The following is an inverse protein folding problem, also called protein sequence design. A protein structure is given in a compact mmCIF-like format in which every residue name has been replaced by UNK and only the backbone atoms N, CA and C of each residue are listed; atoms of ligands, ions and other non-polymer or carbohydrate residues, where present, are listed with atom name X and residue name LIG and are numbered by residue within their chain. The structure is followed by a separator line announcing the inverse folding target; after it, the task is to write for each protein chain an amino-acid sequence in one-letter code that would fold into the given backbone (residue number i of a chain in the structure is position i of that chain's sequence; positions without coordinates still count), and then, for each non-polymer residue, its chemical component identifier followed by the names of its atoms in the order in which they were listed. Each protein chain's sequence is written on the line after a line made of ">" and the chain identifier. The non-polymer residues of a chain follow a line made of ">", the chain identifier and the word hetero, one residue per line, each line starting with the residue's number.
data_IF_052775105313
#
_entry.id   IF_052775105313
#
_cell.length_a   1.000
_cell.length_b   1.000
_cell.length_c   1.000
_cell.angle_alpha   90.00
_cell.angle_beta   90.00
_cell.angle_gamma   90.00
#
_symmetry.space_group_name_H-M   'P 1'
#
loop_
_entity.id
_entity.type
_entity.pdbx_description
1 polymer ?
#
# COMPACT_ATOMS: atom_id res chain seq x y z
N UNK A 1 -15.71 -8.04 8.96
CA UNK A 1 -15.89 -7.90 7.76
C UNK A 1 -16.55 -6.68 7.11
N UNK A 2 -15.31 -5.64 6.42
CA UNK A 2 -16.25 -4.65 5.69
C UNK A 2 -16.43 -4.64 4.60
N UNK A 3 -17.70 -4.69 3.92
CA UNK A 3 -18.18 -4.91 2.61
C UNK A 3 -17.78 -3.60 1.62
N UNK A 4 -17.08 -3.96 0.90
CA UNK A 4 -17.09 -3.17 -0.05
C UNK A 4 -18.28 -2.70 -1.16
N UNK A 5 -18.08 -1.64 -1.31
CA UNK A 5 -19.66 -1.02 -2.02
C UNK A 5 -19.93 -1.44 -3.73
N UNK A 6 -18.70 -2.01 -4.08
CA UNK A 6 -18.73 -2.84 -5.39
C UNK A 6 -18.83 -4.06 -5.49
N UNK A 7 -18.66 -4.90 -4.07
CA UNK A 7 -19.22 -6.33 -4.14
C UNK A 7 -20.67 -6.14 -3.70
N UNK A 8 -21.01 -5.20 -2.85
CA UNK A 8 -22.50 -5.15 -2.95
C UNK A 8 -23.21 -4.64 -4.37
N UNK A 9 -22.99 -3.88 -4.56
CA UNK A 9 -23.99 -3.61 -5.89
C UNK A 9 -23.71 -4.89 -7.16
N UNK A 10 -22.66 -5.80 -7.29
CA UNK A 10 -22.54 -6.47 -7.83
C UNK A 10 -23.81 -7.78 -7.10
N UNK A 11 -23.16 -8.07 -6.20
CA UNK A 11 -24.25 -9.13 -5.14
C UNK A 11 -26.03 -8.58 -5.59
N UNK A 12 -26.05 -7.21 -5.44
CA UNK A 12 -27.39 -6.95 -5.50
C UNK A 12 -27.92 -6.97 -7.14
N UNK A 13 -27.28 -7.08 -8.04
CA UNK A 13 -27.17 -7.10 -9.39
C UNK A 13 -27.60 -8.59 -9.59
N UNK A 14 -27.29 -9.42 -9.00
CA UNK A 14 -27.12 -11.02 -9.37
C UNK A 14 -28.63 -11.76 -8.41
N UNK A 15 -29.06 -11.06 -6.87
CA UNK A 15 -30.38 -11.05 -6.85
C UNK A 15 -31.48 -10.30 -7.90
N UNK A 16 -31.11 -9.29 -8.51
CA UNK A 16 -31.95 -8.73 -9.46
C UNK A 16 -32.80 -9.81 -10.63
N UNK A 17 -31.36 -10.72 -10.69
CA UNK A 17 -31.03 -11.42 -11.73
C UNK A 17 -31.87 -13.02 -11.57
N UNK A 18 -32.97 -12.59 -10.11
CA UNK A 18 -33.48 -13.82 -10.15
C UNK A 18 -32.35 -15.17 -9.75
N UNK A 19 -31.47 -14.88 -9.21
CA UNK A 19 -29.93 -16.12 -8.90
C UNK A 19 -30.22 -16.24 -7.08
N UNK A 20 -30.47 -17.56 -7.04
CA UNK A 20 -30.58 -17.44 -5.05
C UNK A 20 -29.37 -16.61 -4.38
N UNK A 21 -29.11 -16.61 -3.09
CA UNK A 21 -28.99 -16.00 -2.41
C UNK A 21 -27.53 -16.27 -2.15
N UNK A 22 -27.07 -18.08 -2.23
CA UNK A 22 -25.84 -18.85 -2.11
C UNK A 22 -25.18 -18.54 -3.32
N UNK A 23 -25.74 -18.44 -4.53
CA UNK A 23 -25.41 -18.51 -5.53
C UNK A 23 -24.76 -16.72 -6.17
N UNK A 24 -25.35 -15.88 -5.33
CA UNK A 24 -25.29 -14.16 -5.64
C UNK A 24 -24.02 -14.13 -4.81
N UNK A 25 -23.95 -14.89 -3.79
CA UNK A 25 -23.27 -14.69 -2.02
C UNK A 25 -21.87 -14.77 -2.77
N UNK A 26 -21.67 -15.65 -3.40
CA UNK A 26 -20.52 -16.62 -4.15
C UNK A 26 -19.72 -15.94 -5.34
N UNK A 27 -20.79 -15.78 -6.57
CA UNK A 27 -20.36 -14.89 -7.13
C UNK A 27 -19.53 -13.55 -6.73
N UNK A 28 -19.99 -12.63 -6.04
CA UNK A 28 -19.77 -11.31 -5.31
C UNK A 28 -18.80 -11.51 -4.57
N UNK A 29 -18.11 -12.63 -4.02
CA UNK A 29 -16.97 -12.91 -2.96
C UNK A 29 -17.38 -12.68 -1.92
N UNK A 30 -18.13 -12.64 -1.57
CA UNK A 30 -18.95 -12.46 -0.21
C UNK A 30 -19.44 -13.70 0.69
N UNK A 31 -19.28 -14.29 2.21
CA UNK A 31 -20.21 -14.60 2.61
C UNK A 31 -22.06 -14.89 2.70
N UNK A 32 -22.45 -16.01 2.28
CA UNK A 32 -23.93 -16.03 2.45
C UNK A 32 -24.18 -15.33 3.63
N UNK A 33 -23.88 -15.42 4.94
CA UNK A 33 -24.34 -14.79 5.98
C UNK A 33 -24.33 -12.97 5.64
N UNK A 34 -23.29 -12.71 5.16
CA UNK A 34 -22.83 -11.34 4.67
C UNK A 34 -24.71 -10.63 3.34
N UNK A 35 -24.50 -11.51 2.74
CA UNK A 35 -25.65 -11.83 1.60
C UNK A 35 -27.18 -11.33 2.45
N UNK A 36 -27.22 -12.49 3.51
CA UNK A 36 -28.56 -11.81 4.55
C UNK A 36 -28.56 -10.72 4.97
N UNK A 37 -27.57 -9.98 5.56
CA UNK A 37 -27.49 -8.66 6.12
C UNK A 37 -27.95 -7.70 4.99
N UNK A 38 -27.13 -7.84 4.01
CA UNK A 38 -27.12 -7.02 2.66
C UNK A 38 -28.47 -6.81 2.50
N UNK A 39 -29.66 -8.05 2.00
CA UNK A 39 -30.86 -8.08 2.27
C UNK A 39 -32.12 -7.78 3.29
N UNK A 40 -31.28 -7.69 4.57
CA UNK A 40 -32.34 -6.61 5.67
C UNK A 40 -31.69 -6.19 6.19
N UNK A 41 -30.90 -5.16 4.76
CA UNK A 41 -30.17 -3.35 5.35
C UNK A 41 -29.87 -3.29 6.46
N UNK A 42 -29.18 -4.86 6.87
CA UNK A 42 -28.18 -4.50 8.23
C UNK A 42 -26.66 -4.05 7.93
N UNK A 43 -26.38 -3.88 6.64
CA UNK A 43 -25.06 -3.33 6.00
C UNK A 43 -25.13 -1.92 6.35
N UNK A 44 -23.32 -1.00 6.80
CA UNK A 44 -23.78 -0.14 6.28
C UNK A 44 -22.59 0.12 5.93
N UNK A 45 -22.18 0.77 4.22
CA UNK A 45 -21.37 0.98 3.91
C UNK A 45 -20.21 1.83 5.65
N UNK A 46 -19.14 1.25 5.15
CA UNK A 46 -18.25 1.57 6.38
C UNK A 46 -18.14 3.10 6.05
N UNK A 47 -18.95 3.74 7.15
CA UNK A 47 -18.54 5.25 6.92
C UNK A 47 -16.99 5.53 7.35
N UNK A 48 -16.53 6.30 6.82
CA UNK A 48 -14.75 6.73 6.91
C UNK A 48 -15.24 7.29 8.40
N UNK A 49 -14.59 6.62 9.43
CA UNK A 49 -14.93 7.33 10.80
C UNK A 49 -14.11 8.65 10.96
N UNK A 50 -14.65 9.95 10.48
CA UNK A 50 -14.12 11.05 10.75
C UNK A 50 -13.38 11.45 11.70
N UNK A 51 -13.89 10.94 13.06
CA UNK A 51 -13.15 11.55 14.19
C UNK A 51 -12.74 9.97 15.15
N UNK A 52 -11.62 10.62 15.36
CA UNK A 52 -10.51 9.60 16.18
C UNK A 52 -11.20 9.31 17.90
N UNK A 53 -11.08 8.10 18.18
CA UNK A 53 -11.63 7.86 19.47
C UNK A 53 -10.70 8.77 21.01
N UNK A 54 -9.67 8.77 20.78
CA UNK A 54 -9.07 9.66 21.62
C UNK A 54 -7.68 10.73 20.61
N UNK A 55 -7.93 11.95 21.43
CA UNK A 55 -6.77 12.92 21.05
C UNK A 55 -5.38 12.00 20.78
N UNK A 56 -4.50 12.68 19.96
CA UNK A 56 -3.28 11.77 20.50
C UNK A 56 -2.24 12.69 21.31
N UNK A 57 -2.12 11.60 22.20
CA UNK A 57 -1.04 12.66 23.13
C UNK A 57 0.29 13.15 22.91
N UNK A 58 0.74 13.27 21.98
CA UNK A 58 2.30 13.87 21.17
C UNK A 58 1.44 15.48 20.22
N UNK A 59 0.23 15.55 20.39
CA UNK A 59 -0.02 16.34 19.16
C UNK A 59 0.36 17.57 19.69
N UNK A 60 0.70 18.29 20.72
CA UNK A 60 1.18 19.16 21.74
C UNK A 60 2.61 19.71 21.42
N UNK A 61 3.36 18.60 21.34
CA UNK A 61 5.20 18.88 21.21
C UNK A 61 5.14 18.31 19.64
N UNK A 62 4.50 17.60 18.74
CA UNK A 62 4.87 16.80 17.56
C UNK A 62 5.33 18.52 16.25
N UNK A 63 4.79 19.32 16.35
CA UNK A 63 5.10 20.41 15.10
C UNK A 63 5.73 21.68 15.47
N UNK A 64 5.57 21.34 16.93
CA UNK A 64 6.22 22.60 17.76
C UNK A 64 8.57 22.41 17.72
N UNK A 65 8.24 20.70 18.73
CA UNK A 65 9.65 20.55 19.19
C UNK A 65 9.88 19.37 18.07
N UNK A 66 8.88 18.36 18.00
CA UNK A 66 9.75 17.22 16.84
C UNK A 66 9.84 16.99 15.39
N UNK A 67 9.28 17.77 15.00
CA UNK A 67 9.44 18.25 13.54
C UNK A 67 10.51 19.47 13.37
N UNK A 68 10.79 20.20 13.46
CA UNK A 68 11.92 20.30 13.20
C UNK A 68 13.46 19.94 13.75
N UNK A 69 13.18 18.86 14.76
CA UNK A 69 14.28 18.39 15.33
C UNK A 69 14.83 17.26 14.23
N UNK A 70 13.51 16.73 13.97
CA UNK A 70 14.08 15.80 12.32
C UNK A 70 14.49 16.25 11.52
N UNK A 71 14.03 17.00 11.30
CA UNK A 71 14.58 18.14 9.95
C UNK A 71 15.99 18.52 9.89
N UNK A 72 16.28 18.94 11.55
CA UNK A 72 18.01 19.36 11.57
C UNK A 72 18.61 17.89 11.31
N UNK A 73 17.51 17.06 11.98
CA UNK A 73 18.51 15.81 12.37
C UNK A 73 18.01 14.35 11.95
N UNK A 74 18.04 14.10 10.48
CA UNK A 74 16.77 12.55 10.43
C UNK A 74 17.49 11.84 10.45
N UNK A 75 18.54 12.20 11.11
CA UNK A 75 19.51 10.20 11.45
C UNK A 75 18.79 9.87 13.05
N UNK A 76 17.73 10.61 14.07
CA UNK A 76 17.69 10.29 14.94
C UNK A 76 16.67 8.93 15.37
N UNK A 77 16.68 8.73 16.30
CA UNK A 77 15.67 7.54 16.28
C UNK A 77 14.55 7.45 17.05
N UNK A 78 13.42 6.98 16.88
CA UNK A 78 11.85 7.57 17.39
C UNK A 78 12.21 7.46 18.62
N UNK A 79 13.10 5.92 19.17
CA UNK A 79 13.14 5.70 20.80
C UNK A 79 13.64 6.68 21.08
N UNK A 80 14.76 7.33 20.99
CA UNK A 80 15.98 8.83 21.35
C UNK A 80 14.77 9.87 21.54
N UNK A 81 13.91 10.09 20.78
CA UNK A 81 13.21 11.56 20.94
C UNK A 81 11.89 10.73 21.82
N UNK A 82 11.89 9.81 21.98
CA UNK A 82 10.81 9.51 23.11
C UNK A 82 11.31 9.81 24.71
N UNK A 83 12.92 9.67 24.33
CA UNK A 83 13.65 9.21 26.24
C UNK A 83 13.75 10.66 26.13
N UNK A 84 14.21 11.20 25.09
CA UNK A 84 14.33 13.12 25.25
C UNK A 84 13.27 13.94 25.83
N UNK A 85 11.95 13.65 25.20
CA UNK A 85 10.47 14.14 25.50
C UNK A 85 10.05 13.84 27.06
N UNK A 86 10.86 12.58 27.70
CA UNK A 86 10.57 12.15 28.80
C UNK A 86 11.46 12.50 29.63
N UNK A 87 12.64 12.89 29.86
CA UNK A 87 13.38 13.59 30.24
C UNK A 87 13.37 15.18 30.23
N UNK A 88 12.82 15.60 29.50
CA UNK A 88 11.90 17.29 29.28
C UNK A 88 10.66 17.20 30.34
N UNK A 89 9.60 16.31 29.89
CA UNK A 89 8.53 16.13 31.07
C UNK A 89 8.34 15.23 31.25
N UNK A 90 9.21 14.85 32.53
CA UNK A 90 9.03 13.89 33.66
C UNK A 90 7.30 13.28 33.71
N UNK A 91 6.78 11.69 33.29
CA UNK A 91 5.50 11.37 34.28
C UNK A 91 4.13 11.72 32.70
N UNK A 92 4.70 12.95 32.02
CA UNK A 92 3.73 12.92 30.81
C UNK A 92 3.44 12.30 29.89
N UNK A 93 4.68 11.62 29.64
CA UNK A 93 4.74 10.69 28.15
C UNK A 93 5.09 9.29 27.94
N UNK A 94 3.96 8.36 28.30
CA UNK A 94 4.65 6.85 29.11
C UNK A 94 5.28 5.98 27.97
N UNK A 95 5.96 4.78 27.95
CA UNK A 95 6.68 3.81 26.88
C UNK A 95 5.60 3.53 26.08
N UNK A 96 3.95 3.54 26.64
CA UNK A 96 3.32 3.02 25.99
C UNK A 96 3.46 3.85 24.75
N UNK A 97 3.64 4.77 24.14
CA UNK A 97 3.91 5.97 22.81
C UNK A 97 5.00 5.43 22.09
N UNK A 98 5.59 4.59 22.30
CA UNK A 98 6.72 4.40 21.58
C UNK A 98 6.32 3.99 20.60
N UNK A 99 5.44 3.01 19.89
CA UNK A 99 4.53 2.79 18.83
C UNK A 99 4.51 3.70 18.12
N UNK A 100 3.77 4.68 18.74
CA UNK A 100 2.83 5.90 18.23
C UNK A 100 4.11 6.90 17.74
N UNK A 101 5.14 7.03 18.20
CA UNK A 101 6.29 7.74 17.96
C UNK A 101 6.78 7.33 16.56
N UNK A 102 7.73 5.77 16.18
CA UNK A 102 7.97 5.26 15.42
C UNK A 102 7.38 5.37 14.16
N UNK A 103 5.65 5.52 14.47
CA UNK A 103 4.78 5.23 13.09
C UNK A 103 4.87 6.85 12.23
N UNK A 104 4.80 7.95 13.94
CA UNK A 104 4.84 9.26 13.12
C UNK A 104 5.66 9.90 12.46
N UNK A 105 7.25 9.19 13.27
CA UNK A 105 8.48 9.27 12.82
C UNK A 105 8.79 8.55 11.54
N UNK A 106 8.01 7.84 11.11
CA UNK A 106 7.96 6.78 10.07
C UNK A 106 7.47 7.79 8.24
N UNK A 107 5.86 7.95 8.82
CA UNK A 107 5.09 9.03 8.15
C UNK A 107 5.85 10.25 8.01
N UNK A 108 7.04 11.23 9.12
CA UNK A 108 7.13 12.13 8.84
C UNK A 108 8.75 12.24 7.71
N UNK A 109 9.32 10.82 8.17
CA UNK A 109 9.58 10.69 6.50
C UNK A 109 9.85 10.13 5.17
N UNK A 110 8.57 9.76 5.12
CA UNK A 110 7.90 9.25 3.86
C UNK A 110 7.83 10.62 3.18
N UNK A 111 7.05 11.61 3.92
CA UNK A 111 6.85 13.24 3.53
C UNK A 111 7.87 14.38 3.19
N UNK A 112 9.11 14.23 4.35
CA UNK A 112 9.77 14.75 4.43
C UNK A 112 11.46 14.30 4.03
N UNK A 113 11.54 12.86 3.84
CA UNK A 113 12.51 12.26 4.25
C UNK A 113 13.92 12.72 3.01
N UNK A 114 15.09 12.57 3.36
CA UNK A 114 16.26 12.47 2.28
C UNK A 114 15.97 12.05 0.77
N UNK A 115 16.26 12.69 -0.07
CA UNK A 115 16.19 11.96 -1.67
C UNK A 115 15.33 11.19 -2.12
N UNK A 116 14.29 11.29 -2.65
CA UNK A 116 13.32 9.84 -2.57
C UNK A 116 14.17 9.70 -3.88
N UNK A 117 14.68 8.01 -3.37
CA UNK A 117 14.93 7.44 -4.92
C UNK A 117 13.68 7.44 -5.98
N UNK A 118 14.26 8.07 -6.71
CA UNK A 118 13.62 8.16 -8.30
C UNK A 118 13.07 7.31 -8.69
N UNK A 119 12.21 6.45 -8.62
CA UNK A 119 11.82 5.57 -9.29
C UNK A 119 11.73 5.79 -10.49
N UNK A 120 12.41 5.26 -12.07
CA UNK A 120 12.02 5.37 -13.43
C UNK A 120 11.35 4.18 -13.51
N UNK A 121 9.77 4.63 -13.95
CA UNK A 121 9.28 3.66 -14.79
C UNK A 121 9.59 2.52 -15.72
N UNK A 122 10.42 1.27 -16.05
CA UNK A 122 10.68 0.62 -16.93
C UNK A 122 9.68 0.40 -17.85
N UNK A 123 9.29 1.28 -18.52
CA UNK A 123 8.36 0.83 -19.51
C UNK A 123 8.73 -0.07 -20.54
N UNK A 124 8.27 -1.43 -20.53
CA UNK A 124 8.01 -2.13 -21.50
C UNK A 124 7.21 -2.74 -22.74
N UNK A 125 7.27 -1.68 -23.49
CA UNK A 125 6.22 -2.04 -24.49
C UNK A 125 6.03 -3.50 -25.00
N UNK A 126 5.32 -3.80 -25.17
CA UNK A 126 4.67 -5.18 -25.70
C UNK A 126 5.43 -5.15 -26.99
N UNK A 127 6.24 -6.38 -27.22
CA UNK A 127 7.18 -6.31 -29.02
C UNK A 127 8.11 -5.40 -29.01
N UNK A 128 8.79 -4.39 -28.39
CA UNK A 128 9.91 -3.93 -28.23
C UNK A 128 10.94 -4.68 -28.09
N UNK A 129 10.41 -5.53 -27.26
CA UNK A 129 11.70 -7.05 -26.92
C UNK A 129 11.62 -8.42 -26.74
N UNK A 130 11.72 -9.45 -27.77
CA UNK A 130 11.58 -10.13 -27.89
C UNK A 130 12.45 -11.34 -27.27
N UNK A 131 12.24 -11.89 -26.49
CA UNK A 131 13.21 -13.13 -25.82
C UNK A 131 12.94 -14.46 -26.92
N UNK A 132 13.98 -14.69 -27.70
CA UNK A 132 14.32 -15.21 -28.87
C UNK A 132 14.51 -16.25 -28.12
N UNK A 133 14.11 -18.05 -27.48
CA UNK A 133 15.03 -18.36 -27.34
C UNK A 133 15.01 -19.74 -28.22
N UNK A 134 15.94 -20.13 -28.50
CA UNK A 134 16.29 -21.29 -29.64
C UNK A 134 16.76 -22.30 -28.75
N UNK A 135 15.74 -23.39 -29.07
CA UNK A 135 15.17 -24.69 -28.63
C UNK A 135 16.25 -25.61 -28.84
N UNK A 136 17.34 -25.52 -29.19
CA UNK A 136 17.97 -26.73 -30.21
C UNK A 136 17.74 -28.54 -29.33
N UNK A 137 17.22 -28.86 -30.32
CA UNK A 137 16.78 -30.57 -30.13
C UNK A 137 18.17 -31.16 -30.30
N UNK A 138 18.34 -32.14 -29.38
CA UNK A 138 19.85 -33.19 -29.54
C UNK A 138 19.36 -33.80 -30.64
N UNK A 139 20.16 -33.81 -32.14
CA UNK A 139 20.16 -34.57 -32.92
C UNK A 139 19.91 -34.04 -34.58
N UNK A 140 21.28 -34.11 -35.25
CA UNK A 140 21.39 -32.90 -36.59
C UNK A 140 21.94 -31.86 -36.68
N UNK A 141 22.78 -31.88 -36.45
CA UNK A 141 24.03 -30.61 -36.79
C UNK A 141 23.72 -29.44 -38.85
N UNK A 142 23.09 -28.52 -38.54
CA UNK A 142 23.81 -27.67 -39.59
C UNK A 142 23.41 -26.37 -39.33
N UNK A 143 24.23 -25.41 -38.42
CA UNK A 143 23.96 -24.13 -38.24
C UNK A 143 24.08 -23.32 -39.50
N UNK A 144 23.19 -22.12 -39.21
CA UNK A 144 23.26 -20.84 -40.37
C UNK A 144 23.10 -19.81 -39.27
N UNK A 145 24.30 -19.42 -38.93
CA UNK A 145 24.62 -17.35 -38.35
C UNK A 145 23.96 -16.88 -38.73
N UNK A 146 22.76 -16.19 -38.58
CA UNK A 146 22.40 -14.76 -39.18
C UNK A 146 22.76 -14.02 -37.59
N UNK A 147 23.53 -13.38 -38.14
CA UNK A 147 23.94 -12.24 -37.04
C UNK A 147 23.00 -10.97 -37.06
N UNK A 148 22.52 -10.88 -35.85
CA UNK A 148 21.56 -9.38 -35.57
C UNK A 148 22.50 -9.01 -35.41
N UNK A 149 22.83 -8.00 -35.99
CA UNK A 149 23.64 -6.52 -35.45
C UNK A 149 22.24 -5.83 -35.30
N UNK A 150 22.30 -5.54 -33.72
CA UNK A 150 21.46 -3.85 -33.61
C UNK A 150 21.85 -2.86 -33.33
N UNK A 151 21.64 -1.83 -34.60
CA UNK A 151 22.55 -0.88 -34.65
C UNK A 151 22.64 0.30 -33.54
N UNK A 152 23.57 0.34 -33.09
CA UNK A 152 22.96 1.36 -31.96
C UNK A 152 22.94 2.64 -32.28
N UNK A 153 21.62 3.37 -32.33
CA UNK A 153 21.20 4.78 -32.54
C UNK A 153 22.10 5.49 -31.88
N UNK A 154 22.26 6.09 -32.47
CA UNK A 154 23.65 7.56 -31.90
C UNK A 154 22.52 8.53 -31.67
N UNK A 155 22.66 9.72 -30.41
CA UNK A 155 22.21 10.58 -30.09
C UNK A 155 22.79 11.28 -30.77
N UNK A 156 21.63 12.74 -31.30
CA UNK A 156 22.00 14.05 -31.54
C UNK A 156 22.26 15.17 -30.32
#
# INVERSE_FOLDING_TARGET
>A
MTLNTHQVSYYMTQRKKGVTQHISAMKAGISVRSGRRIEKDQWSKTGNRHWRTRKDPLEAVWDIELVPLLKERPALMPTTLLEMLQDKYPGQYPGSLRRTMQRRVRECKLQYGAEQEVMFRQLHQPGLRGLSDFTRKAGNETGHAANCYCPMMKPA
#
